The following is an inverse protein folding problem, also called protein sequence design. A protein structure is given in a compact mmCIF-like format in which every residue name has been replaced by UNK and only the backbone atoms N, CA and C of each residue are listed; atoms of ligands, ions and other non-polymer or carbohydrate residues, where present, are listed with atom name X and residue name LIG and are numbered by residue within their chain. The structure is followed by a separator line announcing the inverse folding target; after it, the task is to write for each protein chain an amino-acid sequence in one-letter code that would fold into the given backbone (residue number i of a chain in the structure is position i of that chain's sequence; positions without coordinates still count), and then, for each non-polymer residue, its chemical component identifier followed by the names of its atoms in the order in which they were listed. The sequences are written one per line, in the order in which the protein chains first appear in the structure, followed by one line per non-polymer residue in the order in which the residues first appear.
data_IF_400801402953
#
_entry.id   IF_400801402953
#
_cell.length_a   1.000
_cell.length_b   1.000
_cell.length_c   1.000
_cell.angle_alpha   90.00
_cell.angle_beta   90.00
_cell.angle_gamma   90.00
#
_symmetry.space_group_name_H-M   'P 1'
#
loop_
_entity.id
_entity.type
_entity.pdbx_description
1 polymer ?
#
# COMPACT_ATOMS: atom_id res chain seq x y z
N UNK A 1 11.44 17.90 1.58
CA UNK A 1 10.14 18.47 2.55
C UNK A 1 10.66 18.29 4.09
N UNK A 2 10.15 19.43 5.03
CA UNK A 2 10.70 19.42 6.57
C UNK A 2 10.31 18.13 7.03
N UNK A 3 9.41 17.69 6.61
CA UNK A 3 8.92 16.14 6.97
C UNK A 3 9.54 14.89 7.35
N UNK A 4 10.81 15.04 6.57
CA UNK A 4 12.27 13.57 6.42
C UNK A 4 12.45 14.03 8.15
N UNK A 5 12.95 14.89 8.91
CA UNK A 5 13.64 14.87 10.00
C UNK A 5 12.43 14.41 10.97
N UNK A 6 11.27 14.40 10.76
CA UNK A 6 10.07 13.88 11.94
C UNK A 6 9.11 12.56 11.11
N UNK A 7 9.96 11.98 10.13
CA UNK A 7 9.31 10.68 9.80
C UNK A 7 9.64 9.55 10.81
N UNK A 8 9.96 9.42 11.26
CA UNK A 8 10.31 8.29 11.79
C UNK A 8 8.93 8.51 13.45
N UNK A 9 9.41 9.67 13.93
CA UNK A 9 8.44 9.71 14.68
C UNK A 9 7.06 10.04 14.75
N UNK A 10 7.14 10.46 13.44
CA UNK A 10 5.67 10.49 12.75
C UNK A 10 5.09 8.61 12.22
N UNK A 11 5.65 7.90 11.92
CA UNK A 11 5.51 6.68 11.33
C UNK A 11 5.17 6.05 13.24
N UNK A 12 6.24 6.29 13.75
CA UNK A 12 5.82 5.57 15.39
C UNK A 12 4.70 5.81 16.16
N UNK A 13 4.13 7.18 16.05
CA UNK A 13 2.87 7.78 16.23
C UNK A 13 1.60 6.67 15.95
N UNK A 14 1.56 6.58 13.93
CA UNK A 14 0.71 6.11 13.83
C UNK A 14 0.63 4.80 14.36
N UNK A 15 1.54 3.76 14.23
CA UNK A 15 2.00 2.63 14.52
C UNK A 15 1.01 2.58 15.47
N UNK A 16 1.50 2.56 16.94
CA UNK A 16 0.97 3.26 18.41
C UNK A 16 -0.49 3.15 18.25
N UNK A 17 -0.98 4.17 17.39
CA UNK A 17 -2.44 4.29 16.51
C UNK A 17 -3.31 3.38 16.28
N UNK A 18 -2.37 2.41 15.35
CA UNK A 18 -3.27 1.20 14.55
C UNK A 18 -3.12 -0.03 15.82
N UNK A 19 -2.64 0.06 16.35
CA UNK A 19 -2.03 -1.26 17.82
C UNK A 19 -3.36 -0.73 18.65
N UNK A 20 -3.72 0.31 19.07
CA UNK A 20 -4.59 0.90 19.77
C UNK A 20 -6.07 0.68 19.34
N UNK A 21 -6.62 0.69 18.01
CA UNK A 21 -7.50 -0.15 17.07
C UNK A 21 -8.87 0.89 17.93
N UNK A 22 -8.42 2.19 17.80
CA UNK A 22 -9.34 3.19 18.30
C UNK A 22 -9.90 4.24 17.13
N UNK A 23 -9.60 3.92 15.74
CA UNK A 23 -10.12 4.45 14.42
C UNK A 23 -11.34 4.32 13.83
N UNK A 24 -12.02 4.93 13.91
CA UNK A 24 -13.05 4.54 12.65
C UNK A 24 -12.66 4.68 11.72
N UNK A 25 -13.14 3.62 10.49
CA UNK A 25 -12.75 3.00 9.44
C UNK A 25 -12.10 4.42 8.17
N UNK A 26 -12.41 5.54 8.11
CA UNK A 26 -12.53 6.64 6.88
C UNK A 26 -11.09 7.15 7.86
N UNK A 27 -10.56 7.46 9.16
CA UNK A 27 -9.72 8.05 9.45
C UNK A 27 -8.44 7.32 9.72
N UNK A 28 -8.76 5.51 10.05
CA UNK A 28 -7.77 5.00 9.50
C UNK A 28 -7.23 4.80 7.85
N UNK A 29 -8.23 4.72 6.92
CA UNK A 29 -7.61 4.96 5.55
C UNK A 29 -7.07 6.43 4.96
N UNK A 30 -7.28 7.09 5.70
CA UNK A 30 -6.55 8.44 6.11
C UNK A 30 -5.42 8.96 6.46
N UNK A 31 -5.22 7.87 7.40
CA UNK A 31 -3.59 7.56 8.28
C UNK A 31 -3.16 6.82 7.66
N UNK A 32 -3.80 5.71 7.20
CA UNK A 32 -2.98 4.81 5.68
C UNK A 32 -2.57 5.57 4.62
N UNK A 33 -3.11 6.43 4.14
CA UNK A 33 -2.95 7.32 2.85
C UNK A 33 -1.63 8.27 3.62
N UNK A 34 -1.36 8.72 4.73
CA UNK A 34 -0.38 9.59 5.14
C UNK A 34 0.90 8.82 5.27
N UNK A 35 0.44 7.88 6.09
CA UNK A 35 1.59 6.70 6.36
C UNK A 35 2.61 6.84 5.01
N UNK A 36 2.12 6.58 3.70
CA UNK A 36 2.26 6.12 2.16
C UNK A 36 2.98 7.76 1.70
N UNK A 37 2.70 8.44 2.31
CA UNK A 37 3.45 10.13 1.58
C UNK A 37 4.67 10.04 3.07
N UNK A 38 4.52 9.40 4.01
CA UNK A 38 5.93 9.42 4.98
C UNK A 38 6.74 8.69 4.30
N UNK A 39 6.18 7.83 4.38
CA UNK A 39 7.24 6.39 3.62
C UNK A 39 8.07 7.16 2.35
N UNK A 40 7.33 7.48 1.45
CA UNK A 40 7.68 8.08 0.34
C UNK A 40 9.34 9.13 0.58
N UNK A 41 9.45 9.35 1.20
CA UNK A 41 10.76 10.81 2.19
C UNK A 41 11.68 9.66 2.72
N UNK A 42 11.30 8.60 2.98
CA UNK A 42 11.93 7.80 3.90
C UNK A 42 13.48 7.19 3.18
N UNK A 43 14.69 6.53 3.73
CA UNK A 43 15.72 5.69 2.97
C UNK A 43 14.99 4.49 2.32
N UNK A 44 15.01 3.92 1.37
CA UNK A 44 14.77 2.68 0.81
C UNK A 44 14.65 1.47 1.70
N UNK A 45 16.03 1.90 2.65
CA UNK A 45 16.37 0.42 3.25
C UNK A 45 15.53 0.04 4.37
N UNK A 46 14.70 1.31 5.08
CA UNK A 46 13.99 1.55 6.00
C UNK A 46 12.32 1.35 5.88
N UNK A 47 11.93 1.85 4.30
CA UNK A 47 10.69 1.58 4.20
C UNK A 47 10.43 0.17 4.42
N UNK A 48 10.86 -0.84 3.88
CA UNK A 48 10.46 -2.39 4.61
C UNK A 48 9.89 -2.87 5.90
N UNK A 49 10.40 -1.85 6.53
CA UNK A 49 10.92 -2.93 8.04
C UNK A 49 9.71 -1.64 8.80
N UNK A 50 9.15 -0.55 8.36
CA UNK A 50 8.24 0.16 8.47
C UNK A 50 6.59 -0.49 8.02
N UNK A 51 6.76 -0.74 7.03
CA UNK A 51 5.87 -1.34 6.08
C UNK A 51 5.54 -2.73 6.66
N UNK A 52 5.96 -3.57 6.79
CA UNK A 52 5.71 -4.88 7.13
C UNK A 52 5.62 -4.88 9.18
N UNK A 53 6.38 -3.69 9.68
CA UNK A 53 5.56 -3.66 11.08
C UNK A 53 3.82 -3.04 11.14
N UNK A 54 3.95 -2.04 10.41
CA UNK A 54 2.36 -1.74 10.07
C UNK A 54 1.20 -3.10 9.35
N UNK A 55 1.93 -3.03 8.16
CA UNK A 55 1.20 -3.35 7.21
C UNK A 55 0.68 -5.32 7.45
N UNK A 56 1.42 -6.04 8.25
CA UNK A 56 1.55 -7.51 8.59
C UNK A 56 -0.22 -7.71 9.35
N UNK A 57 -0.07 -6.88 10.18
CA UNK A 57 -1.42 -6.72 10.94
C UNK A 57 -2.79 -6.58 9.99
N UNK A 58 -2.72 -6.03 8.30
CA UNK A 58 -3.79 -6.26 7.89
C UNK A 58 -3.64 -7.17 6.60
N UNK A 59 -2.60 -7.96 6.53
CA UNK A 59 -2.20 -8.72 5.76
C UNK A 59 -3.17 -10.30 6.39
N UNK A 60 -2.65 -10.56 7.61
CA UNK A 60 -3.49 -11.54 8.84
C UNK A 60 -4.75 -11.33 8.92
N UNK A 61 -5.25 -9.92 8.58
CA UNK A 61 -6.76 -10.05 8.40
C UNK A 61 -7.59 -9.96 7.51
N UNK A 62 -7.12 -9.57 6.51
CA UNK A 62 -7.37 -9.93 4.86
C UNK A 62 -7.05 -11.28 4.93
N UNK A 63 -6.15 -12.14 5.17
CA UNK A 63 -6.35 -13.64 4.86
C UNK A 63 -7.33 -14.13 5.43
N UNK A 64 -7.80 -13.99 6.95
CA UNK A 64 -8.96 -14.26 7.94
C UNK A 64 -10.23 -14.12 7.24
N UNK A 65 -10.03 -12.55 6.75
CA UNK A 65 -11.14 -12.19 6.18
C UNK A 65 -11.34 -13.51 4.72
N UNK A 66 -10.70 -13.68 3.96
CA UNK A 66 -10.67 -14.43 2.83
C UNK A 66 -11.00 -16.20 3.27
N UNK A 67 -11.17 -16.41 4.31
CA UNK A 67 -11.35 -17.53 4.45
C UNK A 67 -12.55 -17.65 4.96
N UNK A 68 -13.05 -16.42 5.57
CA UNK A 68 -14.94 -16.18 5.89
C UNK A 68 -15.82 -16.78 4.43
N UNK A 69 -17.33 -16.80 4.98
CA UNK A 69 -18.49 -17.50 3.98
C UNK A 69 -18.55 -15.88 4.25
N UNK A 70 -18.78 -15.23 2.68
CA UNK A 70 -19.37 -13.80 2.11
C UNK A 70 -20.51 -13.14 3.12
N UNK A 71 -20.75 -12.72 3.90
CA UNK A 71 -22.24 -12.31 4.62
C UNK A 71 -22.11 -10.70 4.75
N UNK A 72 -23.60 -10.27 5.04
CA UNK A 72 -23.55 -8.84 5.45
C UNK A 72 -22.99 -8.24 6.40
N UNK A 73 -22.92 -9.10 7.83
CA UNK A 73 -21.75 -8.94 8.88
C UNK A 73 -20.39 -8.41 8.39
N UNK A 74 -19.86 -9.36 7.39
CA UNK A 74 -18.30 -9.04 7.49
C UNK A 74 -17.89 -8.07 6.32
N UNK A 75 -18.67 -7.61 5.53
CA UNK A 75 -18.78 -6.80 4.19
C UNK A 75 -17.83 -5.38 4.40
N UNK A 76 -18.74 -5.18 5.74
CA UNK A 76 -17.84 -3.65 5.63
C UNK A 76 -16.49 -3.83 6.22
N UNK A 77 -16.16 -4.72 6.80
CA UNK A 77 -14.73 -4.84 7.14
C UNK A 77 -13.85 -5.52 6.07
N UNK A 78 -14.25 -6.45 4.91
CA UNK A 78 -13.62 -6.44 4.10
C UNK A 78 -13.62 -5.43 3.23
N UNK A 79 -14.46 -4.43 2.64
CA UNK A 79 -14.22 -3.29 2.45
C UNK A 79 -13.01 -2.13 2.54
N UNK A 80 -13.00 -2.30 4.16
CA UNK A 80 -12.32 -1.52 4.55
C UNK A 80 -11.05 -2.18 4.44
N UNK A 81 -10.65 -3.21 4.52
CA UNK A 81 -9.56 -4.04 4.71
C UNK A 81 -9.00 -3.90 3.22
N UNK A 82 -9.40 -4.01 1.86
CA UNK A 82 -8.81 -3.86 0.78
C UNK A 82 -8.68 -2.30 0.83
N UNK A 83 -9.44 -1.56 0.93
CA UNK A 83 -9.08 0.04 1.09
C UNK A 83 -7.70 0.36 2.01
N UNK A 84 -7.77 -0.26 2.81
CA UNK A 84 -6.31 0.14 3.18
C UNK A 84 -5.41 -0.33 2.60
N UNK A 85 -4.89 -1.17 1.82
CA UNK A 85 -3.82 -1.72 0.72
C UNK A 85 -4.36 -0.52 -0.74
N UNK A 86 -5.67 -0.38 -1.02
CA UNK A 86 -5.42 0.82 -2.05
C UNK A 86 -4.57 2.42 -1.95
N UNK A 87 -5.55 2.62 -0.58
CA UNK A 87 -5.02 3.55 -0.37
C UNK A 87 -3.30 4.29 0.37
N UNK A 88 -2.71 2.63 0.63
CA UNK A 88 -1.19 2.76 0.65
C UNK A 88 -0.59 3.24 -0.60
N UNK A 89 -0.99 2.09 -1.51
CA UNK A 89 -0.21 2.07 -2.84
C UNK A 89 -0.31 3.25 -3.95
N UNK A 90 -1.84 3.90 -3.64
CA UNK A 90 -2.48 5.06 -4.45
C UNK A 90 -1.27 6.39 -3.64
N UNK A 91 -0.43 6.07 -2.06
CA UNK A 91 0.06 7.43 -1.67
C UNK A 91 1.68 7.36 -1.39
N UNK A 92 2.25 6.00 -1.73
CA UNK A 92 3.53 5.36 -1.61
C UNK A 92 4.12 5.72 -3.25
N UNK A 93 4.49 7.02 -3.07
CA UNK A 93 5.69 6.86 -4.43
C UNK A 93 7.13 6.53 -3.62
N UNK A 94 7.73 5.45 -4.47
CA UNK A 94 9.12 5.17 -4.52
C UNK A 94 9.57 5.46 -5.72
N UNK A 95 9.00 6.42 -6.73
CA UNK A 95 9.64 6.34 -8.18
C UNK A 95 9.86 7.96 -7.80
N UNK A 96 10.58 8.21 -8.43
CA UNK A 96 10.70 10.23 -8.92
C UNK A 96 10.81 10.42 -10.59
N UNK A 97 9.60 9.68 -11.26
CA UNK A 97 9.91 10.95 -12.25
C UNK A 97 8.46 11.88 -12.46
N UNK A 98 9.24 12.90 -13.48
CA UNK A 98 8.39 14.01 -13.86
C UNK A 98 8.11 14.88 -13.33
N UNK A 99 8.74 16.25 -12.86
CA UNK A 99 8.10 17.47 -11.99
C UNK A 99 9.27 18.37 -12.84
N UNK A 100 8.37 19.66 -13.43
CA UNK A 100 9.03 20.19 -14.42
C UNK A 100 10.17 21.30 -13.83
N UNK A 101 10.77 21.65 -14.64
CA UNK A 101 12.21 22.44 -14.85
C UNK A 101 12.67 23.04 -12.82
N UNK A 102 11.63 23.47 -12.30
CA UNK A 102 12.02 24.01 -11.00
C UNK A 102 12.11 22.55 -9.53
N UNK A 103 11.51 22.11 -9.84
CA UNK A 103 11.59 20.60 -9.28
C UNK A 103 12.67 19.73 -9.20
N UNK A 104 12.90 19.47 -10.76
CA UNK A 104 14.51 19.19 -10.85
C UNK A 104 16.03 19.04 -9.68
N UNK A 105 15.97 20.44 -9.32
CA UNK A 105 17.22 20.64 -8.23
C UNK A 105 16.30 19.64 -6.82
N UNK A 106 15.44 20.15 -6.30
CA UNK A 106 15.06 19.36 -5.73
C UNK A 106 15.09 17.30 -5.28
N UNK A 107 14.79 16.91 -6.67
CA UNK A 107 14.96 15.66 -7.11
C UNK A 107 16.41 15.40 -7.30
N UNK A 108 16.94 15.64 -7.74
CA UNK A 108 18.97 15.71 -7.58
C UNK A 108 19.05 15.14 -6.38
N UNK A 109 18.89 15.74 -5.04
CA UNK A 109 19.24 15.50 -4.04
C UNK A 109 18.50 14.43 -3.29
N UNK A 110 17.22 14.55 -3.78
CA UNK A 110 16.21 13.03 -3.17
C UNK A 110 16.94 11.93 -4.17
N UNK A 111 16.89 11.83 -5.32
CA UNK A 111 17.96 10.88 -6.44
C UNK A 111 18.94 10.32 -5.82
N UNK A 112 19.70 11.21 -5.17
CA UNK A 112 21.09 10.49 -4.52
C UNK A 112 21.04 9.77 -2.71
N UNK A 113 19.70 9.88 -2.58
CA UNK A 113 19.19 9.61 -1.10
C UNK A 113 18.84 7.98 -1.11
N UNK A 114 17.92 8.41 -2.29
CA UNK A 114 17.26 7.03 -2.69
C UNK A 114 17.21 6.20 -4.22
N UNK A 115 19.01 6.05 -4.12
CA UNK A 115 19.94 5.03 -4.59
C UNK A 115 18.98 3.32 -4.24
N UNK A 116 18.20 3.25 -4.87
CA UNK A 116 17.56 1.61 -4.67
C UNK A 116 18.59 0.75 -5.68
N UNK A 117 19.07 -0.46 -4.75
CA UNK A 117 19.73 -1.12 -5.86
C UNK A 117 18.49 -1.82 -7.42
N UNK A 118 19.11 -1.50 -8.38
CA UNK A 118 17.80 -1.74 -9.13
C UNK A 118 17.94 -3.71 -9.15
N UNK A 119 18.20 -4.47 -8.23
CA UNK A 119 18.00 -5.89 -8.05
C UNK A 119 16.54 -5.91 -6.85
N UNK A 120 16.77 -4.96 -6.13
CA UNK A 120 16.33 -4.88 -4.81
C UNK A 120 14.10 -4.53 -5.51
N UNK A 121 13.62 -5.50 -5.39
CA UNK A 121 12.07 -4.93 -5.75
C UNK A 121 11.23 -4.30 -5.10
N UNK A 122 10.76 -3.61 -5.44
CA UNK A 122 9.90 -2.09 -5.00
C UNK A 122 9.08 -2.91 -3.83
N UNK A 123 8.71 -1.78 -2.89
CA UNK A 123 7.82 -2.35 -1.91
C UNK A 123 6.43 -2.21 -1.98
N UNK A 124 5.70 -2.08 -2.93
CA UNK A 124 4.63 -2.26 -3.67
C UNK A 124 4.20 -3.58 -4.19
N UNK A 125 5.10 -4.34 -4.89
CA UNK A 125 5.51 -5.07 -5.98
C UNK A 125 5.95 -6.61 -4.60
N UNK A 126 6.66 -6.35 -3.54
CA UNK A 126 6.60 -7.30 -2.77
C UNK A 126 5.04 -7.48 -1.58
N UNK A 127 4.56 -6.25 -0.86
CA UNK A 127 3.39 -6.41 -0.80
C UNK A 127 2.40 -6.74 -1.53
N UNK A 128 2.02 -6.32 -2.66
CA UNK A 128 1.12 -6.91 -3.44
C UNK A 128 1.20 -8.30 -3.92
N UNK A 129 2.22 -9.05 -3.91
CA UNK A 129 2.75 -10.70 -4.34
C UNK A 129 2.10 -11.46 -2.74
N UNK A 130 2.35 -11.09 -1.50
CA UNK A 130 2.39 -12.03 -0.37
C UNK A 130 0.58 -11.70 -0.15
N UNK A 131 0.12 -10.44 -0.29
CA UNK A 131 -1.73 -10.36 -0.22
C UNK A 131 -2.47 -10.74 -1.69
N UNK A 132 -1.86 -10.97 -3.08
CA UNK A 132 -2.37 -11.77 -4.39
C UNK A 132 -3.15 -12.73 -3.79
N UNK A 133 -2.50 -13.82 -3.13
CA UNK A 133 -3.90 -15.24 -3.13
C UNK A 133 -5.04 -14.61 -2.41
N UNK A 134 -4.72 -13.89 -1.06
CA UNK A 134 -6.36 -13.28 -0.15
C UNK A 134 -7.03 -12.85 -1.44
N UNK A 135 -6.39 -11.69 -1.82
CA UNK A 135 -6.89 -11.05 -2.89
C UNK A 135 -7.79 -11.68 -3.87
N UNK A 136 -7.17 -12.49 -4.64
CA UNK A 136 -8.07 -13.36 -5.51
C UNK A 136 -9.28 -14.04 -4.96
N UNK A 137 -8.74 -14.58 -3.43
CA UNK A 137 -10.25 -15.61 -2.51
C UNK A 137 -11.29 -15.10 -2.68
N UNK A 138 -11.02 -13.40 -2.03
CA UNK A 138 -11.99 -12.47 -1.79
C UNK A 138 -12.76 -11.80 -2.94
N UNK A 139 -12.38 -11.72 -4.26
CA UNK A 139 -12.90 -11.30 -5.47
C UNK A 139 -13.63 -12.16 -5.90
N UNK A 140 -13.64 -13.97 -5.70
CA UNK A 140 -14.08 -14.87 -5.90
C UNK A 140 -15.36 -14.50 -5.02
N UNK A 141 -15.30 -14.68 -4.12
CA UNK A 141 -16.14 -15.23 -3.01
C UNK A 141 -17.32 -13.67 -2.99
N UNK A 142 -17.09 -12.19 -3.01
CA UNK A 142 -17.48 -11.50 -3.29
C UNK A 142 -17.67 -11.16 -5.06
N UNK A 143 -18.01 -12.11 -5.62
CA UNK A 143 -17.92 -11.92 -7.21
C UNK A 143 -19.12 -10.69 -7.78
N UNK A 144 -20.34 -11.13 -7.07
CA UNK A 144 -21.50 -9.80 -7.25
C UNK A 144 -21.61 -8.66 -6.42
N UNK A 145 -20.75 -8.56 -5.22
CA UNK A 145 -20.65 -7.39 -4.52
C UNK A 145 -19.89 -6.57 -5.21
N UNK A 146 -20.77 -5.00 -6.12
CA UNK A 146 -20.10 -4.47 -6.71
C UNK A 146 -19.40 -3.27 -6.07
N UNK A 147 -19.30 -2.76 -4.99
CA UNK A 147 -18.40 -2.16 -4.01
C UNK A 147 -17.32 -3.12 -3.41
N UNK A 148 -17.12 -4.52 -3.71
CA UNK A 148 -16.11 -4.69 -2.86
C UNK A 148 -14.81 -5.13 -4.39
N UNK A 149 -15.82 -5.40 -5.56
CA UNK A 149 -15.26 -5.44 -6.58
C UNK A 149 -14.34 -4.23 -7.09
N UNK A 150 -15.20 -2.98 -6.91
CA UNK A 150 -14.67 -2.05 -7.07
C UNK A 150 -13.12 -1.68 -6.55
N UNK A 151 -13.41 -2.00 -5.03
CA UNK A 151 -12.46 -1.94 -4.25
C UNK A 151 -11.04 -2.33 -4.68
N UNK A 152 -11.19 -3.90 -4.87
CA UNK A 152 -10.47 -4.59 -5.66
C UNK A 152 -9.91 -4.18 -7.18
N UNK A 153 -10.50 -3.57 -7.55
CA UNK A 153 -10.34 -2.85 -8.96
C UNK A 153 -9.35 -1.88 -8.58
N UNK A 154 -9.60 -1.09 -7.48
CA UNK A 154 -9.08 0.05 -7.20
C UNK A 154 -7.59 -0.53 -6.60
N UNK A 155 -7.69 -1.52 -5.56
CA UNK A 155 -6.43 -1.47 -5.08
C UNK A 155 -5.07 -2.13 -6.62
N UNK A 156 -5.63 -2.67 -7.57
CA UNK A 156 -4.92 -2.98 -8.76
C UNK A 156 -4.25 -1.82 -9.10
N UNK A 157 -5.22 -1.11 -9.49
CA UNK A 157 -4.88 0.34 -10.21
C UNK A 157 -3.93 0.71 -9.92
N UNK A 158 -4.27 1.29 -8.25
CA UNK A 158 -3.29 2.14 -8.06
C UNK A 158 -1.95 0.87 -7.87
N UNK A 159 -1.87 0.05 -7.69
CA UNK A 159 -0.34 -0.91 -7.69
C UNK A 159 0.13 -0.50 -8.76
N UNK A 160 -0.78 -1.00 -10.36
CA UNK A 160 -0.09 -1.00 -11.29
C UNK A 160 0.33 0.10 -11.56
N UNK A 161 -0.15 1.63 -11.53
CA UNK A 161 0.48 3.14 -11.60
C UNK A 161 1.95 3.15 -11.08
N UNK A 162 2.18 2.18 -10.13
CA UNK A 162 2.91 2.71 -9.14
C UNK A 162 4.68 1.65 -9.62
N UNK A 163 3.98 0.56 -9.99
CA UNK A 163 4.75 -0.28 -10.80
C UNK A 163 5.17 -0.60 -12.34
N UNK A 164 4.62 0.61 -13.21
CA UNK A 164 4.82 1.04 -14.67
C UNK A 164 5.94 0.47 -15.59
N UNK A 165 7.44 0.08 -14.94
CA UNK A 165 8.20 -0.56 -15.33
C UNK A 165 8.77 -1.64 -15.03
N UNK A 166 8.26 -2.50 -14.08
CA UNK A 166 8.53 -3.25 -13.53
C UNK A 166 7.60 -4.58 -13.32
N UNK A 167 6.26 -4.53 -14.09
CA UNK A 167 5.22 -5.05 -13.94
C UNK A 167 5.12 -6.61 -15.14
N UNK A 168 6.31 -6.48 -16.14
CA UNK A 168 6.71 -7.93 -16.83
C UNK A 168 6.59 -9.51 -16.09
N UNK A 169 6.49 -9.13 -14.74
CA UNK A 169 6.45 -10.48 -14.38
C UNK A 169 5.09 -11.18 -13.65
N UNK A 170 4.13 -10.09 -13.67
CA UNK A 170 2.79 -10.29 -13.29
C UNK A 170 1.87 -10.36 -14.39
N UNK A 171 2.03 -9.83 -15.33
CA UNK A 171 1.20 -9.69 -16.59
C UNK A 171 0.83 -11.27 -16.92
N UNK A 172 1.79 -12.55 -16.73
CA UNK A 172 1.11 -13.79 -16.73
C UNK A 172 0.14 -14.34 -16.21
N UNK A 173 0.01 -14.25 -14.54
CA UNK A 173 -0.87 -14.45 -13.99
C UNK A 173 -2.83 -13.41 -13.66
N UNK A 174 -2.08 -12.14 -13.97
CA UNK A 174 -3.60 -11.42 -14.08
C UNK A 174 -4.71 -11.93 -15.69
N UNK A 175 -3.93 -12.67 -16.43
CA UNK A 175 -4.56 -12.94 -17.58
C UNK A 175 -5.54 -14.23 -17.67
N UNK A 176 -4.89 -15.19 -16.81
CA UNK A 176 -5.52 -16.84 -17.02
C UNK A 176 -6.64 -16.72 -15.67
#
# INVERSE_FOLDING_TARGET
SNIQVYAHQILMACQSTFEANVLKSRDLLRLMSSVGHVLSVMPSSEVMQYLDAMIVPHMQHLDALAALEPCPSNRADVHTTVNIFAWLFGSLDTEVEGGDEEEQHHHQHRRQQQQQDPAEPKPIFVILQKIYPSVQKLAYAWIFDMGIIEAVCDLYKKALQKLDNDFAPLSGDLTQ
#
